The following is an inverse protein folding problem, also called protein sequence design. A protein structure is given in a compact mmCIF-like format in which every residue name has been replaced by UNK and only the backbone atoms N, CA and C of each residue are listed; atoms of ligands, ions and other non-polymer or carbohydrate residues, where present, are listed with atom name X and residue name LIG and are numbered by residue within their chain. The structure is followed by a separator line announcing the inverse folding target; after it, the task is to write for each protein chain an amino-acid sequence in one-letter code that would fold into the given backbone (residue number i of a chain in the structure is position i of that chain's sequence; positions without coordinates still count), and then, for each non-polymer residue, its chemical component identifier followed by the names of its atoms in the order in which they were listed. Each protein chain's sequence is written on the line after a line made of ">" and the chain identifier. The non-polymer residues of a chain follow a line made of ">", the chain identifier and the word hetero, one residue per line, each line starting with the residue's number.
data_IF_026374976218
#
_entry.id   IF_026374976218
#
_cell.length_a   1.000
_cell.length_b   1.000
_cell.length_c   1.000
_cell.angle_alpha   90.00
_cell.angle_beta   90.00
_cell.angle_gamma   90.00
#
_symmetry.space_group_name_H-M   'P 1'
#
loop_
_entity.id
_entity.type
_entity.pdbx_description
1 polymer ?
#
# COMPACT_ATOMS: atom_id res chain seq x y z
N UNK A 1 10.29 -14.39 -0.98
CA UNK A 1 9.86 -12.96 -1.29
C UNK A 1 10.06 -11.89 0.08
N UNK A 2 11.47 -11.52 0.32
CA UNK A 2 12.09 -10.69 1.74
C UNK A 2 11.05 -9.87 2.51
N UNK A 3 10.42 -9.85 3.76
CA UNK A 3 9.79 -9.07 4.35
C UNK A 3 10.48 -7.33 4.43
N UNK A 4 9.37 -6.48 4.89
CA UNK A 4 10.26 -5.11 4.67
C UNK A 4 10.89 -4.85 6.04
N UNK A 5 10.70 -5.86 6.49
CA UNK A 5 11.81 -5.83 8.34
C UNK A 5 12.88 -6.24 8.42
N UNK A 6 12.73 -7.71 7.33
CA UNK A 6 13.94 -8.30 6.84
C UNK A 6 14.50 -7.12 5.78
N UNK A 7 14.49 -6.82 5.07
CA UNK A 7 15.39 -5.55 4.04
C UNK A 7 15.49 -4.45 5.11
N UNK A 8 15.12 -3.98 6.24
CA UNK A 8 15.04 -2.78 6.73
C UNK A 8 16.65 -3.12 7.59
N UNK A 9 16.44 -4.51 7.78
CA UNK A 9 17.28 -5.39 8.90
C UNK A 9 19.16 -5.23 8.46
N UNK A 10 18.73 -5.87 7.13
CA UNK A 10 19.60 -6.26 5.85
C UNK A 10 20.31 -4.71 5.27
N UNK A 11 19.75 -3.76 5.51
CA UNK A 11 20.21 -2.50 5.21
C UNK A 11 21.13 -1.83 6.33
N UNK A 12 20.44 -2.11 7.60
CA UNK A 12 21.51 -1.58 8.89
C UNK A 12 22.98 -2.34 9.07
N UNK A 13 22.75 -3.57 8.44
CA UNK A 13 23.96 -4.30 8.75
C UNK A 13 25.15 -3.81 7.56
N UNK A 14 24.45 -3.35 6.23
CA UNK A 14 25.58 -2.68 4.77
C UNK A 14 25.91 -1.61 5.33
N UNK A 15 24.40 -0.84 6.42
CA UNK A 15 25.15 0.89 6.67
C UNK A 15 26.11 0.85 7.73
N UNK A 16 26.08 -0.18 8.78
CA UNK A 16 27.23 -0.26 9.75
C UNK A 16 28.85 -1.17 8.97
N UNK A 17 28.81 -1.79 8.32
CA UNK A 17 29.59 -2.04 7.28
C UNK A 17 30.63 -0.73 6.71
N UNK A 18 29.16 0.19 6.18
CA UNK A 18 30.01 1.48 5.58
C UNK A 18 31.05 2.12 6.37
N UNK A 19 29.68 1.89 7.59
CA UNK A 19 30.70 2.94 8.97
C UNK A 19 31.72 2.47 9.32
N UNK A 20 32.24 0.86 8.97
CA UNK A 20 33.59 0.38 9.23
C UNK A 20 34.25 0.59 8.15
N UNK A 21 33.84 1.33 7.11
CA UNK A 21 35.06 1.78 6.01
C UNK A 21 34.79 0.82 5.04
N UNK A 22 33.98 0.07 5.02
CA UNK A 22 33.88 -0.89 3.09
C UNK A 22 32.63 -0.30 2.38
N UNK A 23 33.89 0.93 1.36
CA UNK A 23 33.12 1.24 0.30
C UNK A 23 32.36 0.09 -1.17
N UNK A 24 32.71 -0.82 -0.62
CA UNK A 24 32.16 -1.89 -1.81
C UNK A 24 30.75 -2.35 -1.11
N UNK A 25 30.15 -1.74 -0.35
CA UNK A 25 28.88 -2.32 -0.15
C UNK A 25 27.99 -0.69 -0.42
N UNK A 26 28.25 0.08 -0.99
CA UNK A 26 27.24 1.36 -1.42
C UNK A 26 26.05 0.62 -2.61
N UNK A 27 26.51 0.10 -3.53
CA UNK A 27 25.58 -0.56 -4.92
C UNK A 27 24.71 -1.48 -4.09
N UNK A 28 25.07 -1.99 -3.08
CA UNK A 28 24.20 -2.85 -2.19
C UNK A 28 23.42 -2.39 -1.41
N UNK A 29 23.83 -1.40 -1.17
CA UNK A 29 22.82 -0.21 -0.16
C UNK A 29 21.23 0.28 -0.95
N UNK A 30 22.31 0.68 -2.54
CA UNK A 30 21.12 1.67 -3.12
C UNK A 30 19.90 0.56 -3.52
N UNK A 31 20.34 -0.48 -3.91
CA UNK A 31 19.24 -1.85 -4.12
C UNK A 31 18.55 -2.22 -2.97
N UNK A 32 18.72 -2.04 -1.44
CA UNK A 32 18.17 -2.05 -0.73
C UNK A 32 17.28 -0.78 -0.50
N UNK A 33 17.56 -0.31 -0.81
CA UNK A 33 16.77 1.30 -0.44
C UNK A 33 15.53 1.24 -1.88
N UNK A 34 15.83 0.86 -2.71
CA UNK A 34 15.13 0.69 -4.45
C UNK A 34 13.95 -0.87 -3.74
N UNK A 35 14.59 -1.71 -3.11
CA UNK A 35 13.74 -2.47 -2.65
C UNK A 35 12.90 -2.59 -1.42
N UNK A 36 12.96 -1.45 -0.76
CA UNK A 36 12.43 -1.06 0.48
C UNK A 36 11.47 0.15 0.04
N UNK A 37 11.77 0.68 -0.83
CA UNK A 37 10.37 1.66 -1.74
C UNK A 37 9.74 1.13 -2.28
N UNK A 38 10.01 0.07 -2.89
CA UNK A 38 9.17 -0.76 -3.77
C UNK A 38 8.12 -1.42 -2.94
N UNK A 39 8.17 -2.25 -2.02
CA UNK A 39 7.46 -2.77 -0.29
C UNK A 39 6.89 -1.91 -0.09
N UNK A 40 7.54 -0.56 0.42
CA UNK A 40 6.58 0.37 0.79
C UNK A 40 5.46 0.40 0.04
N UNK A 41 5.38 1.29 -1.38
CA UNK A 41 4.49 1.24 -1.68
C UNK A 41 3.59 0.28 -2.25
N UNK A 42 3.85 -1.05 -2.57
CA UNK A 42 2.83 -2.42 -2.42
C UNK A 42 2.15 -2.10 -1.29
N UNK A 43 2.79 -2.22 -0.20
CA UNK A 43 1.73 -1.82 1.13
C UNK A 43 0.78 -0.95 1.62
N UNK A 44 1.20 0.46 0.80
CA UNK A 44 0.51 1.71 0.65
C UNK A 44 -0.55 1.15 0.24
N UNK A 45 -0.84 0.89 -0.77
CA UNK A 45 -1.45 0.65 -2.20
C UNK A 45 -2.49 -0.86 -1.81
N UNK A 46 -1.72 -1.64 -0.69
CA UNK A 46 -2.71 -2.31 -0.30
C UNK A 46 -3.53 -1.90 0.67
N UNK A 47 -2.90 -1.20 1.66
CA UNK A 47 -3.97 -0.23 2.84
C UNK A 47 -5.09 0.24 1.90
N UNK A 48 -4.71 1.58 1.20
CA UNK A 48 -5.82 2.11 0.23
C UNK A 48 -6.94 1.24 -0.41
N UNK A 49 -6.38 -0.22 -0.88
CA UNK A 49 -7.40 -0.77 -1.53
C UNK A 49 -8.38 -1.29 -0.15
N UNK A 50 -7.94 -2.21 0.57
CA UNK A 50 -8.48 -2.36 2.04
C UNK A 50 -9.82 -1.21 2.44
N UNK A 51 -8.92 -0.24 3.00
CA UNK A 51 -9.83 1.17 3.44
C UNK A 51 -10.82 1.21 2.06
N UNK A 52 -10.55 1.46 1.06
CA UNK A 52 -11.77 1.88 0.05
C UNK A 52 -12.53 0.55 0.01
N UNK A 53 -12.60 -0.76 0.33
CA UNK A 53 -13.32 -1.82 0.20
C UNK A 53 -14.04 -1.46 1.46
N UNK A 54 -13.17 -1.33 2.96
CA UNK A 54 -14.07 -1.11 3.79
C UNK A 54 -15.50 0.01 4.13
N UNK A 55 -15.08 1.38 3.31
CA UNK A 55 -15.70 2.25 2.65
C UNK A 55 -17.19 2.00 2.17
N UNK A 56 -16.52 1.17 0.97
CA UNK A 56 -17.69 0.86 0.10
C UNK A 56 -18.81 -0.17 0.66
N UNK A 57 -18.09 -1.19 1.71
CA UNK A 57 -19.45 -1.96 2.41
C UNK A 57 -19.71 -0.89 3.80
N UNK A 58 -19.33 -0.20 4.25
CA UNK A 58 -19.99 0.48 5.15
C UNK A 58 -21.00 1.74 4.02
N UNK A 59 -21.15 1.84 2.84
CA UNK A 59 -21.72 2.81 2.24
C UNK A 59 -23.33 1.39 2.17
N UNK A 60 -23.13 0.42 2.08
CA UNK A 60 -24.13 -0.49 1.61
C UNK A 60 -23.76 -1.22 0.51
N UNK A 61 -22.91 -1.37 -0.30
CA UNK A 61 -22.25 -2.28 -1.28
C UNK A 61 -21.83 -3.63 -0.82
N UNK A 62 -22.59 -4.62 -1.77
CA UNK A 62 -22.18 -6.07 -1.38
C UNK A 62 -20.78 -6.43 -1.26
N UNK A 63 -20.51 -7.26 -0.43
CA UNK A 63 -19.09 -7.56 0.10
C UNK A 63 -17.86 -7.80 -1.16
N UNK A 64 -18.65 -8.56 -2.55
CA UNK A 64 -18.02 -8.92 -3.51
C UNK A 64 -17.74 -7.95 -4.50
N UNK A 65 -18.55 -6.68 -4.86
CA UNK A 65 -18.62 -5.57 -5.57
C UNK A 65 -17.49 -4.84 -4.62
N UNK A 66 -17.66 -4.56 -3.44
CA UNK A 66 -16.60 -3.78 -2.60
C UNK A 66 -15.46 -4.39 -3.40
N UNK A 67 -14.81 -5.63 -3.16
CA UNK A 67 -13.47 -5.89 -3.14
C UNK A 67 -12.84 -5.79 -4.45
N UNK A 68 -14.05 -5.25 -5.51
CA UNK A 68 -13.50 -4.91 -6.87
C UNK A 68 -13.54 -3.39 -6.84
N UNK A 69 -13.67 -3.00 -6.11
CA UNK A 69 -13.41 -1.18 -5.99
C UNK A 69 -12.59 -0.40 -7.48
N UNK A 70 -11.51 -1.00 -7.13
CA UNK A 70 -10.21 -0.94 -8.16
C UNK A 70 -10.48 -1.01 -9.40
N UNK A 71 -11.79 -0.82 -9.59
CA UNK A 71 -12.23 -0.69 -11.36
C UNK A 71 -13.31 0.60 -11.40
N UNK A 72 -13.14 1.41 -12.04
CA UNK A 72 -13.25 3.04 -12.97
C UNK A 72 -15.14 2.25 -12.62
N UNK A 73 -15.54 1.30 -12.71
CA UNK A 73 -17.11 1.35 -13.12
C UNK A 73 -17.67 0.91 -11.43
N UNK A 74 -16.93 0.36 -10.66
CA UNK A 74 -17.25 -0.03 -9.35
C UNK A 74 -17.06 1.59 -8.49
N UNK A 75 -16.00 2.41 -8.91
CA UNK A 75 -15.69 3.41 -8.19
C UNK A 75 -16.77 4.45 -7.82
N UNK A 76 -17.44 4.21 -9.44
CA UNK A 76 -19.01 5.18 -10.13
C UNK A 76 -19.61 4.79 -9.10
N UNK A 77 -20.20 3.28 -9.20
CA UNK A 77 -21.36 3.34 -8.30
C UNK A 77 -21.38 3.20 -6.64
N UNK A 78 -20.16 3.33 -5.81
CA UNK A 78 -20.02 3.82 -4.74
C UNK A 78 -20.10 5.11 -4.45
N UNK A 79 -19.57 6.17 -5.64
CA UNK A 79 -19.69 7.48 -5.63
C UNK A 79 -21.44 7.63 -5.73
N UNK A 80 -22.53 6.79 -6.47
CA UNK A 80 -23.60 7.01 -6.50
C UNK A 80 -24.46 6.81 -5.53
N UNK A 81 -23.82 5.33 -4.64
CA UNK A 81 -24.55 4.74 -3.32
C UNK A 81 -24.76 6.20 -2.44
N UNK A 82 -23.51 6.69 -2.50
CA UNK A 82 -22.87 7.66 -1.78
C UNK A 82 -23.45 8.98 -1.64
N UNK A 83 -23.69 9.43 -3.31
CA UNK A 83 -24.68 10.38 -3.49
C UNK A 83 -26.58 10.62 -2.84
N UNK A 84 -27.07 9.38 -3.09
CA UNK A 84 -28.17 8.52 -2.51
C UNK A 84 -28.20 8.52 -1.71
N UNK A 85 -27.22 8.44 -0.54
CA UNK A 85 -27.32 8.46 0.87
C UNK A 85 -27.01 9.90 1.62
N UNK A 86 -26.70 10.43 0.69
CA UNK A 86 -26.80 11.77 1.35
C UNK A 86 -28.27 12.68 0.90
N UNK A 87 -28.32 12.46 -0.02
CA UNK A 87 -30.02 12.99 -0.60
C UNK A 87 -31.28 12.64 0.36
N UNK A 88 -31.23 11.26 0.93
CA UNK A 88 -32.43 11.04 1.75
C UNK A 88 -32.13 10.87 3.19
N UNK A 89 -31.27 11.94 3.73
CA UNK A 89 -30.49 12.75 4.85
C UNK A 89 -31.14 14.02 5.24
N UNK A 90 -32.01 14.76 3.93
CA UNK A 90 -33.05 15.73 3.70
C UNK A 90 -34.93 15.49 3.67
#
# INVERSE_FOLDING_TARGET
>A
MATLQQLQLRKRELEEKLHAGDLSVEPALELMDRAISARTLKVKHSRQRLDATKQAVAAGMNKDEARRIDTRAMAKKLAAIRAKAQLNRF
#
